data_IF_219476069921
#
_entry.id   IF_219476069921
#
_cell.length_a   1.000
_cell.length_b   1.000
_cell.length_c   1.000
_cell.angle_alpha   90.00
_cell.angle_beta   90.00
_cell.angle_gamma   90.00
#
_symmetry.space_group_name_H-M   'P 1'
#
loop_
_entity.id
_entity.type
_entity.pdbx_description
1 polymer ?
#
# COMPACT_ATOMS: atom_id res chain seq x y z
N UNK A 1 19.31 0.36 15.15
CA UNK A 1 19.04 0.39 13.26
C UNK A 1 18.88 1.62 12.61
N UNK A 2 19.76 2.10 11.70
CA UNK A 2 19.31 3.48 11.34
C UNK A 2 17.78 3.18 10.35
N UNK A 3 16.79 4.00 10.40
CA UNK A 3 15.57 3.71 9.64
C UNK A 3 15.78 4.30 8.68
N UNK A 4 15.51 4.12 7.56
CA UNK A 4 15.70 4.69 6.45
C UNK A 4 14.33 5.07 5.83
N UNK A 5 13.80 6.30 5.84
CA UNK A 5 12.18 6.49 5.35
C UNK A 5 12.44 7.79 3.90
N UNK A 6 11.61 7.82 3.49
CA UNK A 6 11.29 8.61 2.47
C UNK A 6 9.78 8.70 1.79
N UNK A 7 9.67 10.17 1.39
CA UNK A 7 7.92 10.77 1.20
C UNK A 7 7.52 11.00 -0.32
N UNK A 8 8.90 11.82 -0.61
CA UNK A 8 9.23 12.35 -2.41
C UNK A 8 9.25 10.89 -3.09
N UNK A 9 8.33 10.82 -4.24
CA UNK A 9 8.35 9.34 -4.74
C UNK A 9 9.54 9.25 -5.71
N UNK A 10 11.11 10.28 -6.02
CA UNK A 10 12.02 9.65 -6.25
C UNK A 10 12.40 9.12 -5.63
N UNK A 11 12.96 10.04 -4.14
CA UNK A 11 13.18 9.41 -3.24
C UNK A 11 12.97 8.33 -2.60
N UNK A 12 11.86 7.78 -2.52
CA UNK A 12 11.19 6.12 -2.13
C UNK A 12 11.53 5.58 -3.38
N UNK A 13 11.86 5.53 -4.75
CA UNK A 13 12.19 4.56 -5.53
C UNK A 13 13.75 4.54 -5.44
N UNK A 14 14.30 5.28 -4.84
CA UNK A 14 15.98 5.26 -4.57
C UNK A 14 15.91 4.37 -3.49
N UNK A 15 14.86 5.06 -2.76
CA UNK A 15 15.34 4.14 -0.88
C UNK A 15 14.92 2.60 -1.21
N UNK A 16 13.80 2.38 -2.34
CA UNK A 16 13.84 0.76 -2.47
C UNK A 16 14.39 0.34 -3.20
N UNK A 17 15.73 0.49 -4.43
CA UNK A 17 16.51 0.13 -4.66
C UNK A 17 17.61 -0.09 -3.88
N UNK A 18 17.95 1.24 -3.33
CA UNK A 18 19.14 0.86 -2.61
C UNK A 18 18.97 -0.58 -1.42
N UNK A 19 17.73 -0.54 -0.69
CA UNK A 19 17.61 -1.04 0.43
C UNK A 19 17.49 -2.84 -0.19
N UNK A 20 16.67 -3.25 -1.64
CA UNK A 20 17.09 -4.30 -2.45
C UNK A 20 18.56 -4.71 -2.83
N UNK A 21 18.95 -3.56 -3.07
CA UNK A 21 20.75 -3.90 -3.51
C UNK A 21 21.24 -4.38 -1.83
N UNK A 22 21.35 -3.60 -0.74
CA UNK A 22 21.56 -4.09 0.53
C UNK A 22 21.22 -5.74 0.87
N UNK A 23 19.68 -6.11 1.08
CA UNK A 23 19.30 -7.12 0.78
C UNK A 23 20.30 -8.48 0.13
N UNK A 24 20.34 -8.04 -0.84
CA UNK A 24 20.80 -9.07 -1.38
C UNK A 24 22.62 -8.95 -1.69
N UNK A 25 22.82 -8.11 -1.46
CA UNK A 25 24.56 -7.82 -0.70
C UNK A 25 24.71 -8.77 0.55
N UNK A 26 23.87 -7.88 1.62
CA UNK A 26 24.03 -8.55 3.05
C UNK A 26 23.88 -10.53 2.84
N UNK A 27 22.75 -11.27 2.05
CA UNK A 27 21.88 -12.09 1.87
C UNK A 27 21.14 -12.33 3.19
N UNK A 28 20.46 -11.62 3.55
CA UNK A 28 19.87 -11.35 4.80
C UNK A 28 18.56 -12.13 3.87
N UNK A 29 17.42 -12.91 5.24
CA UNK A 29 16.51 -13.04 4.98
C UNK A 29 15.21 -12.71 4.07
N UNK A 30 15.07 -11.38 4.68
CA UNK A 30 13.99 -10.49 3.84
C UNK A 30 14.01 -9.23 4.18
N UNK A 31 13.83 -8.31 3.74
CA UNK A 31 13.70 -6.39 3.06
C UNK A 31 12.55 -6.29 3.87
N UNK A 32 11.68 -5.51 4.97
CA UNK A 32 10.42 -4.78 4.94
C UNK A 32 10.27 -3.57 5.17
N UNK A 33 9.36 -3.27 4.41
CA UNK A 33 9.02 -2.01 3.90
C UNK A 33 7.97 -1.81 4.61
N UNK A 34 7.75 -0.63 5.42
CA UNK A 34 6.20 -0.46 6.34
C UNK A 34 5.95 1.52 5.94
N UNK A 35 4.70 1.68 5.63
CA UNK A 35 4.29 2.96 5.33
C UNK A 35 4.44 3.55 6.56
N UNK A 36 4.02 4.68 6.63
CA UNK A 36 3.74 5.64 7.68
C UNK A 36 2.58 5.91 7.79
N UNK A 37 2.21 5.48 9.79
CA UNK A 37 0.77 5.40 10.03
C UNK A 37 0.10 6.95 9.78
N UNK A 38 0.57 8.16 9.95
CA UNK A 38 0.23 9.31 9.64
C UNK A 38 -0.58 9.63 7.91
N UNK A 39 -0.03 8.65 7.23
CA UNK A 39 -0.34 8.57 5.51
C UNK A 39 -1.99 8.16 5.90
N UNK A 40 -2.52 7.26 6.77
CA UNK A 40 -3.87 7.12 6.81
C UNK A 40 -4.57 8.03 7.85
N UNK A 41 -4.01 8.52 8.73
CA UNK A 41 -4.58 10.00 9.41
C UNK A 41 -5.07 11.04 8.43
N UNK A 42 -4.26 11.38 7.40
CA UNK A 42 -4.33 12.46 6.31
C UNK A 42 -5.57 12.89 5.59
N UNK A 43 -6.48 11.59 5.51
CA UNK A 43 -8.04 11.27 4.72
C UNK A 43 -8.72 12.10 5.16
N UNK A 44 -8.77 12.28 6.69
CA UNK A 44 -9.80 12.82 7.65
C UNK A 44 -10.42 14.39 7.90
N UNK A 45 -9.63 15.19 7.07
CA UNK A 45 -9.15 16.87 7.24
C UNK A 45 -10.09 17.35 5.93
N UNK A 46 -11.29 17.60 5.78
CA UNK A 46 -12.00 18.50 4.51
C UNK A 46 -13.63 18.36 5.29
N UNK A 47 -13.95 18.40 6.40
CA UNK A 47 -14.92 18.80 6.92
C UNK A 47 -14.93 19.94 8.31
N UNK A 48 -14.67 20.99 8.27
CA UNK A 48 -15.06 22.46 9.24
C UNK A 48 -16.42 22.70 8.34
N UNK A 49 -17.16 22.24 8.83
CA UNK A 49 -18.63 22.75 8.54
C UNK A 49 -18.41 24.26 9.21
N UNK A 50 -18.96 25.10 8.07
CA UNK A 50 -19.29 26.45 8.37
C UNK A 50 -21.10 26.22 8.36
N UNK A 51 -21.47 26.39 9.48
CA UNK A 51 -23.27 26.36 9.77
C UNK A 51 -23.48 28.09 9.60
N UNK A 52 -24.39 27.93 8.70
CA UNK A 52 -25.31 29.57 8.72
C UNK A 52 -26.99 28.64 8.01
N UNK A 53 -27.69 28.15 9.06
CA UNK A 53 -28.98 28.18 9.07
C UNK A 53 -29.81 29.09 8.42
N UNK A 54 -30.74 28.21 7.50
CA UNK A 54 -32.29 29.14 7.38
C UNK A 54 -33.38 27.89 6.30
N UNK A 55 -34.16 27.39 6.41
CA UNK A 55 -35.30 27.12 5.23
C UNK A 55 -34.98 26.16 4.71
N UNK A 56 -35.97 25.20 4.91
CA UNK A 56 -37.34 24.39 4.09
C UNK A 56 -37.16 22.95 3.33
N UNK A 57 -37.97 22.72 3.23
CA UNK A 57 -38.07 21.39 2.84
C UNK A 57 -37.94 20.90 1.42
N UNK A 58 -38.54 19.55 1.57
CA UNK A 58 -38.95 18.23 0.54
C UNK A 58 -37.39 18.30 -0.34
N UNK A 59 -36.65 16.96 -0.66
CA UNK A 59 -36.68 16.39 -1.90
C UNK A 59 -35.86 15.25 -1.74
N UNK A 60 -36.63 14.15 -2.44
CA UNK A 60 -36.51 12.59 -2.84
C UNK A 60 -35.02 12.48 -3.24
N UNK A 61 -33.54 11.92 -2.64
CA UNK A 61 -32.76 11.45 -3.72
C UNK A 61 -31.72 10.88 -2.80
N UNK A 62 -31.91 9.77 -3.17
CA UNK A 62 -30.50 9.02 -2.50
C UNK A 62 -29.33 9.26 -2.99
N UNK A 63 -28.66 10.40 -1.74
CA UNK A 63 -27.42 11.12 -1.91
C UNK A 63 -26.56 9.61 -1.52
N UNK A 64 -26.10 8.69 -2.55
CA UNK A 64 -24.92 8.29 -2.30
C UNK A 64 -23.88 9.25 -2.71
N UNK A 65 -23.37 9.94 -1.58
CA UNK A 65 -22.32 10.32 -1.63
C UNK A 65 -20.99 9.34 -2.67
N UNK A 66 -20.39 9.75 -3.90
CA UNK A 66 -19.68 8.89 -3.90
C UNK A 66 -18.06 9.34 -3.48
N UNK A 67 -17.83 9.56 -1.97
CA UNK A 67 -16.83 10.25 -1.38
C UNK A 67 -16.95 9.60 -0.11
N UNK A 68 -17.40 8.32 -0.09
CA UNK A 68 -17.12 7.72 1.40
C UNK A 68 -16.59 6.35 1.09
N UNK A 69 -15.46 6.05 0.08
CA UNK A 69 -14.67 5.70 -0.13
C UNK A 69 -13.70 6.15 1.03
N UNK A 70 -14.20 6.04 2.41
CA UNK A 70 -13.15 5.78 3.47
C UNK A 70 -12.02 5.28 3.07
N UNK A 71 -10.40 5.69 3.31
CA UNK A 71 -9.17 5.25 2.52
C UNK A 71 -9.43 3.75 2.92
N UNK A 72 -9.30 3.17 1.66
CA UNK A 72 -9.76 1.75 0.82
C UNK A 72 -8.80 0.59 1.79
N UNK A 73 -8.10 1.24 2.68
CA UNK A 73 -7.21 0.40 3.51
C UNK A 73 -8.57 0.15 5.20
N UNK A 74 -8.52 -1.31 4.94
CA UNK A 74 -9.09 -1.64 6.32
C UNK A 74 -8.41 -1.28 7.40
N UNK A 75 -8.62 -0.94 8.35
CA UNK A 75 -8.55 -0.13 9.53
C UNK A 75 -7.87 -1.43 10.38
N UNK A 76 -8.31 -2.83 10.13
CA UNK A 76 -7.83 -4.20 10.91
C UNK A 76 -6.79 -4.98 10.45
N UNK A 77 -6.52 -4.52 9.37
CA UNK A 77 -5.17 -4.97 8.44
C UNK A 77 -4.30 -4.10 8.89
N UNK A 78 -4.26 -3.06 10.08
CA UNK A 78 -3.40 -2.00 10.39
C UNK A 78 -2.67 -1.23 8.97
N UNK A 79 -0.99 -0.75 9.35
CA UNK A 79 -0.45 -0.12 8.22
C UNK A 79 -0.07 -0.82 7.41
N UNK A 80 -0.09 -0.88 6.17
CA UNK A 80 0.06 -0.94 4.90
C UNK A 80 2.01 -1.57 5.22
N UNK A 81 2.04 -3.08 4.63
CA UNK A 81 3.52 -3.18 4.71
C UNK A 81 3.73 -4.35 3.40
N UNK A 82 5.26 -4.16 3.30
CA UNK A 82 5.54 -5.15 2.39
C UNK A 82 7.07 -5.69 2.39
N UNK A 83 6.91 -7.07 2.20
CA UNK A 83 8.03 -7.86 2.36
C UNK A 83 8.52 -8.54 1.78
N UNK A 84 9.87 -8.30 1.08
CA UNK A 84 10.92 -9.23 -0.20
C UNK A 84 12.06 -9.60 0.11
N UNK A 85 12.08 -11.06 -0.09
CA UNK A 85 13.05 -12.18 0.05
C UNK A 85 12.89 -13.35 -0.85
N UNK A 86 13.84 -13.32 -1.09
CA UNK A 86 13.68 -14.76 -2.08
C UNK A 86 13.22 -14.19 -3.73
N UNK A 87 13.13 -12.87 -3.81
CA UNK A 87 12.57 -13.09 -5.23
C UNK A 87 10.70 -13.27 -5.32
N UNK A 88 10.20 -13.24 -4.48
CA UNK A 88 9.07 -13.13 -4.21
C UNK A 88 8.69 -11.58 -2.66
N UNK A 89 7.72 -10.89 -3.23
CA UNK A 89 7.23 -10.25 -2.34
C UNK A 89 5.52 -10.81 -1.45
N UNK A 90 5.59 -10.66 -0.21
CA UNK A 90 4.75 -10.83 0.83
C UNK A 90 4.13 -9.90 1.58
N UNK A 91 2.52 -9.46 1.04
CA UNK A 91 1.94 -8.50 1.47
C UNK A 91 0.44 -9.10 2.10
N UNK A 92 -0.11 -8.48 2.95
CA UNK A 92 -1.30 -8.54 3.55
C UNK A 92 -2.23 -7.79 2.63
N UNK A 93 -3.42 -8.17 2.04
CA UNK A 93 -4.91 -6.91 0.97
C UNK A 93 -5.86 -7.80 1.70
N UNK A 94 -6.81 -6.79 1.72
CA UNK A 94 -8.51 -7.18 1.37
C UNK A 94 -8.66 -8.46 0.17
N UNK A 95 -9.48 -8.60 0.00
CA UNK A 95 -10.34 -9.46 -1.33
C UNK A 95 -10.51 -7.85 -2.49
N UNK A 96 -10.86 -6.27 -1.82
CA UNK A 96 -10.84 -5.67 -2.73
C UNK A 96 -9.54 -5.37 -3.57
N UNK A 97 -8.56 -5.06 -2.13
CA UNK A 97 -7.28 -4.74 -2.48
C UNK A 97 -6.24 -5.83 -3.76
N UNK A 98 -6.75 -7.06 -3.27
CA UNK A 98 -6.40 -8.05 -3.98
C UNK A 98 -6.81 -8.39 -5.47
N UNK A 99 -8.29 -7.97 -6.31
CA UNK A 99 -8.41 -7.65 -7.27
C UNK A 99 -7.83 -6.63 -7.62
N UNK A 100 -7.40 -5.28 -7.20
CA UNK A 100 -6.65 -4.06 -7.66
C UNK A 100 -5.21 -4.79 -7.62
N UNK A 101 -4.41 -5.52 -6.82
CA UNK A 101 -3.28 -6.46 -7.48
C UNK A 101 -3.09 -6.97 -8.50
N UNK A 102 -4.34 -7.48 -8.50
CA UNK A 102 -4.33 -8.85 -10.08
C UNK A 102 -3.89 -7.39 -11.31
N UNK A 103 -4.81 -6.64 -11.47
CA UNK A 103 -4.83 -5.64 -12.47
C UNK A 103 -3.89 -5.30 -12.61
N UNK A 104 -2.73 -4.54 -11.79
CA UNK A 104 -1.97 -3.90 -11.96
C UNK A 104 -0.59 -5.29 -11.42
N UNK A 105 -0.81 -6.41 -11.70
CA UNK A 105 0.02 -7.78 -11.88
C UNK A 105 0.17 -7.88 -13.67
N UNK A 106 -1.24 -7.77 -14.62
CA UNK A 106 -1.26 -7.46 -15.96
C UNK A 106 -0.39 -6.24 -16.34
N UNK A 107 0.16 -5.18 -16.00
CA UNK A 107 0.85 -3.98 -16.00
C UNK A 107 2.50 -4.95 -15.96
N UNK A 108 2.67 -5.69 -14.98
CA UNK A 108 3.72 -6.20 -14.35
C UNK A 108 3.97 -7.44 -14.70
N UNK A 109 4.30 -8.04 -16.29
CA UNK A 109 4.27 -9.38 -16.66
C UNK A 109 5.04 -10.66 -16.02
N UNK A 110 5.93 -9.57 -15.37
CA UNK A 110 7.35 -10.30 -14.86
C UNK A 110 6.81 -10.86 -13.18
N UNK A 111 5.90 -10.55 -12.76
CA UNK A 111 5.32 -10.44 -11.63
C UNK A 111 4.00 -11.46 -11.52
N UNK A 112 3.98 -12.39 -10.80
CA UNK A 112 2.82 -13.53 -10.54
C UNK A 112 2.32 -13.61 -8.88
N UNK A 113 1.04 -13.30 -8.79
CA UNK A 113 0.53 -14.33 -7.32
C UNK A 113 1.17 -16.12 -7.49
N UNK A 114 1.50 -16.61 -6.45
CA UNK A 114 2.29 -17.78 -6.84
C UNK A 114 1.35 -18.14 -4.92
N UNK A 115 0.88 -17.85 -4.50
CA UNK A 115 0.55 -17.90 -3.16
C UNK A 115 -0.25 -17.76 -2.60
N UNK A 116 -2.09 -17.65 -2.16
CA UNK A 116 -2.66 -17.01 -1.28
C UNK A 116 -3.21 -17.30 0.02
N UNK A 117 -2.92 -16.96 0.74
CA UNK A 117 -3.23 -17.60 2.02
C UNK A 117 -4.17 -16.63 3.04
N UNK A 118 -5.45 -17.33 3.33
CA UNK A 118 -7.15 -17.12 3.79
C UNK A 118 -6.68 -17.39 5.42
N UNK A 119 -5.98 -16.63 6.28
CA UNK A 119 -5.76 -16.74 7.94
C UNK A 119 -7.68 -16.71 8.25
N UNK A 120 -7.95 -18.14 9.32
CA UNK A 120 -9.11 -18.02 9.72
C UNK A 120 -9.02 -17.21 11.53
N UNK A 121 -8.01 -16.56 11.09
CA UNK A 121 -7.84 -15.48 12.63
C UNK A 121 -7.84 -14.35 12.12
N UNK A 122 -7.54 -13.71 11.16
CA UNK A 122 -7.79 -13.05 10.23
C UNK A 122 -8.50 -12.25 9.58
N UNK A 123 -8.90 -10.76 9.58
CA UNK A 123 -10.07 -10.35 8.15
C UNK A 123 -8.70 -9.79 6.97
N UNK A 124 -8.24 -11.25 6.58
CA UNK A 124 -6.58 -10.32 5.31
C UNK A 124 -6.66 -11.89 4.62
N UNK A 125 -6.04 -11.36 3.26
CA UNK A 125 -5.65 -12.40 2.11
C UNK A 125 -3.83 -12.24 2.42
N UNK A 126 -2.89 -13.06 2.54
CA UNK A 126 -1.68 -12.74 2.68
C UNK A 126 -1.54 -13.54 1.29
N UNK A 127 -0.82 -12.57 0.39
CA UNK A 127 -0.52 -12.67 -0.85
C UNK A 127 0.96 -12.53 -1.08
N UNK A 128 1.44 -14.07 -2.12
CA UNK A 128 2.87 -14.05 -2.37
C UNK A 128 3.37 -13.56 -3.43
N UNK A 129 3.49 -12.56 -4.21
CA UNK A 129 4.26 -12.78 -5.10
C UNK A 129 5.56 -12.85 -5.83
N UNK A 130 5.20 -13.99 -6.76
CA UNK A 130 7.10 -13.95 -7.48
C UNK A 130 7.09 -12.50 -8.00
N UNK A 131 8.42 -11.81 -8.11
CA UNK A 131 9.22 -10.95 -8.34
C UNK A 131 10.29 -11.59 -8.90
N UNK A 132 10.38 -11.95 -10.52
CA UNK A 132 11.51 -12.42 -11.16
C UNK A 132 11.89 -11.21 -12.14
N UNK A 133 12.26 -9.92 -10.95
CA UNK A 133 12.82 -8.65 -11.84
C UNK A 133 14.09 -7.93 -11.51
N UNK A 134 14.59 -7.25 -11.85
CA UNK A 134 15.57 -6.61 -12.00
C UNK A 134 15.12 -5.14 -10.47
N UNK A 135 16.01 -4.75 -9.81
CA UNK A 135 15.70 -4.04 -8.44
C UNK A 135 14.63 -2.85 -8.93
N UNK A 136 15.14 -2.31 -9.86
CA UNK A 136 14.61 -1.01 -10.02
C UNK A 136 13.12 -1.33 -10.90
N UNK A 137 12.54 -2.51 -11.32
CA UNK A 137 11.25 -2.85 -11.63
C UNK A 137 10.72 -3.23 -10.53
N UNK A 138 11.20 -4.15 -9.92
CA UNK A 138 10.29 -4.25 -8.29
C UNK A 138 10.25 -2.79 -7.56
N UNK A 139 11.37 -2.18 -7.24
CA UNK A 139 10.97 -0.50 -6.95
C UNK A 139 9.61 -0.03 -7.41
N UNK A 140 9.31 -0.21 -8.85
CA UNK A 140 8.50 0.52 -9.44
C UNK A 140 7.44 -0.30 -8.63
N UNK A 141 7.05 -1.41 -8.97
CA UNK A 141 6.12 -2.18 -8.17
C UNK A 141 5.95 -1.91 -7.25
N UNK A 142 6.74 -1.89 -5.98
CA UNK A 142 6.71 -1.41 -4.78
C UNK A 142 5.78 -0.42 -4.49
N UNK A 143 5.97 0.75 -5.40
CA UNK A 143 5.54 2.02 -5.47
C UNK A 143 4.45 2.07 -5.77
N UNK A 144 4.21 0.97 -6.94
CA UNK A 144 2.79 1.27 -7.33
C UNK A 144 1.71 0.55 -6.70
N UNK A 145 2.08 -0.65 -5.87
CA UNK A 145 1.45 -1.40 -5.06
C UNK A 145 0.78 -0.40 -3.85
N UNK A 146 1.95 0.20 -3.49
CA UNK A 146 1.28 1.35 -2.42
C UNK A 146 0.26 2.47 -2.50
N UNK A 147 0.64 3.12 -3.66
CA UNK A 147 -0.26 3.97 -4.37
C UNK A 147 -2.03 3.44 -5.01
N UNK A 148 -1.86 2.16 -6.03
CA UNK A 148 -2.55 1.65 -6.72
C UNK A 148 -3.67 0.52 -5.46
N UNK A 149 -2.95 -0.09 -4.90
CA UNK A 149 -3.62 -1.26 -4.32
C UNK A 149 -4.25 -0.81 -3.11
N UNK A 150 -3.59 -0.48 -2.34
CA UNK A 150 -3.55 0.20 -1.00
C UNK A 150 -4.20 1.97 -0.90
N UNK A 151 -4.48 2.55 -2.28
CA UNK A 151 -4.94 3.86 -2.46
C UNK A 151 -4.34 5.06 -1.53
N UNK A 152 -3.06 4.60 -1.29
CA UNK A 152 -1.97 5.61 -0.68
C UNK A 152 -1.99 7.19 -1.20
N UNK A 153 -1.97 8.33 -0.72
CA UNK A 153 -1.74 9.28 -1.68
C UNK A 153 -0.02 9.51 -2.25
N UNK A 154 0.22 10.00 -3.13
CA UNK A 154 1.59 10.32 -3.80
C UNK A 154 2.47 10.97 -3.24
N UNK A 155 2.22 11.61 -1.68
CA UNK A 155 2.86 11.89 -1.10
C UNK A 155 3.39 10.86 0.57
N UNK A 156 2.94 9.91 0.43
CA UNK A 156 3.24 8.79 1.30
C UNK A 156 4.37 8.69 1.94
N UNK A 157 4.90 8.54 3.11
CA UNK A 157 5.95 7.95 3.79
C UNK A 157 6.32 6.63 3.68
N UNK A 158 7.03 5.98 3.42
CA UNK A 158 7.67 4.62 3.97
C UNK A 158 9.09 4.61 4.54
N UNK A 159 8.90 3.67 5.46
CA UNK A 159 10.01 2.99 5.81
C UNK A 159 10.46 1.79 5.92
N UNK A 160 12.30 1.63 5.76
CA UNK A 160 12.99 0.68 5.95
C UNK A 160 13.43 0.14 7.01
N UNK A 161 12.37 -0.89 7.44
CA UNK A 161 12.81 -1.61 8.88
C UNK A 161 13.48 -2.45 9.48
N UNK A 162 13.82 -3.35 8.13
CA UNK A 162 14.58 -4.66 8.47
C UNK A 162 15.58 -5.12 7.01
N UNK A 163 16.41 -4.92 7.03
CA UNK A 163 17.43 -5.22 5.54
C UNK A 163 18.67 -5.75 5.98
#
# INVERSE_FOLDING_TARGET
MTRFDAADPAERRKLYVDAITAHRERASGFLTLEVDPSALESTDESETTDGNGDGDELGTGAGVTPDDRGSGLDPELGVPWLQFGDGTINLDCTDEELDALKDLLSEFPAFKVDELTRPENAEGVNARVSAKADQNRIAQFIDATFQRVYGLPEGFRVWVVEV
#
